data_IF_619198253081
#
_entry.id   IF_619198253081
#
_cell.length_a   1.000
_cell.length_b   1.000
_cell.length_c   1.000
_cell.angle_alpha   90.00
_cell.angle_beta   90.00
_cell.angle_gamma   90.00
#
_symmetry.space_group_name_H-M   'P 1'
#
loop_
_entity.id
_entity.type
_entity.pdbx_description
1 polymer ?
#
# COMPACT_ATOMS: atom_id res chain seq x y z
N UNK A 1 15.28 -23.27 3.39
CA UNK A 1 14.61 -21.78 3.66
C UNK A 1 15.43 -21.32 4.69
N UNK A 2 16.23 -20.64 4.89
CA UNK A 2 16.59 -19.75 6.30
C UNK A 2 15.56 -19.53 6.92
N UNK A 3 16.72 -19.50 8.79
CA UNK A 3 15.75 -18.77 9.50
C UNK A 3 16.22 -17.45 9.34
N UNK A 4 16.83 -16.62 8.74
CA UNK A 4 16.86 -15.02 8.38
C UNK A 4 16.13 -14.67 7.49
N UNK A 5 15.73 -15.33 6.48
CA UNK A 5 14.44 -14.95 5.34
C UNK A 5 13.41 -15.28 5.85
N UNK A 6 13.12 -15.87 7.13
CA UNK A 6 12.04 -15.65 7.65
C UNK A 6 11.82 -14.94 8.59
N UNK A 7 12.37 -14.71 9.37
CA UNK A 7 13.05 -13.22 10.31
C UNK A 7 12.69 -11.71 9.65
N UNK A 8 13.48 -12.19 7.84
CA UNK A 8 13.29 -10.57 7.19
C UNK A 8 11.90 -10.26 7.02
N UNK A 9 10.73 -11.50 6.42
CA UNK A 9 9.52 -11.42 6.16
C UNK A 9 8.48 -11.20 7.26
N UNK A 10 8.56 -11.80 8.55
CA UNK A 10 7.83 -11.48 9.71
C UNK A 10 8.27 -10.05 10.15
N UNK A 11 9.67 -9.00 9.98
CA UNK A 11 9.56 -8.17 10.18
C UNK A 11 9.04 -6.96 9.84
N UNK A 12 9.08 -7.36 7.91
CA UNK A 12 8.05 -6.39 7.00
C UNK A 12 6.94 -6.88 7.64
N UNK A 13 6.32 -8.16 7.46
CA UNK A 13 4.46 -8.24 7.57
C UNK A 13 4.57 -7.38 9.21
N UNK A 14 5.63 -7.66 9.52
CA UNK A 14 4.99 -6.64 11.15
C UNK A 14 4.79 -5.23 10.67
N UNK A 15 5.91 -4.91 9.82
CA UNK A 15 5.89 -3.40 9.83
C UNK A 15 4.50 -2.67 9.21
N UNK A 16 4.24 -3.82 7.98
CA UNK A 16 3.19 -3.09 7.09
C UNK A 16 1.66 -3.47 8.01
N UNK A 17 1.52 -4.64 9.05
CA UNK A 17 0.59 -4.35 9.61
C UNK A 17 0.76 -3.06 10.52
N UNK A 18 1.43 -2.58 11.69
CA UNK A 18 1.78 -1.77 12.41
C UNK A 18 1.52 -0.54 11.73
N UNK A 19 2.40 -0.02 10.71
CA UNK A 19 2.62 1.26 10.41
C UNK A 19 1.83 1.37 9.09
N UNK A 20 1.81 0.66 7.96
CA UNK A 20 1.52 1.16 7.12
C UNK A 20 0.02 1.15 6.75
N UNK A 21 -0.60 -0.08 7.20
CA UNK A 21 -1.93 -0.74 7.45
C UNK A 21 -2.99 0.57 7.54
N UNK A 22 -2.61 0.98 8.68
CA UNK A 22 -3.56 1.91 9.62
C UNK A 22 -3.72 2.90 8.48
N UNK A 23 -2.33 3.50 8.30
CA UNK A 23 -1.94 4.98 7.29
C UNK A 23 -3.06 4.38 6.02
N UNK A 24 -2.64 3.83 5.37
CA UNK A 24 -2.90 3.61 3.85
C UNK A 24 -4.78 3.20 4.41
N UNK A 25 -5.01 2.71 5.34
CA UNK A 25 -6.73 2.80 5.43
C UNK A 25 -7.59 4.28 5.87
N UNK A 26 -6.75 5.15 6.48
CA UNK A 26 -6.84 6.86 6.98
C UNK A 26 -7.10 7.45 5.38
N UNK A 27 -6.07 6.95 4.92
CA UNK A 27 -6.13 7.38 3.48
C UNK A 27 -7.52 6.92 2.87
N UNK A 28 -7.18 5.27 2.73
CA UNK A 28 -8.79 5.22 1.85
C UNK A 28 -10.10 5.80 2.03
N UNK A 29 -9.93 5.79 3.51
CA UNK A 29 -11.26 6.60 4.04
C UNK A 29 -12.11 8.26 3.80
N UNK A 30 -10.80 8.62 3.74
CA UNK A 30 -10.76 10.08 2.73
C UNK A 30 -11.32 9.98 1.45
N UNK A 31 -10.41 9.41 1.25
CA UNK A 31 -10.79 8.85 -0.65
C UNK A 31 -12.49 8.76 -0.60
N UNK A 32 -12.90 7.34 0.13
CA UNK A 32 -14.04 7.19 0.30
C UNK A 32 -15.14 8.23 0.19
N UNK A 33 -15.26 9.20 1.02
CA UNK A 33 -15.49 10.38 1.24
C UNK A 33 -15.74 11.25 -0.17
N UNK A 34 -15.05 11.12 -1.12
CA UNK A 34 -14.83 12.10 -2.38
C UNK A 34 -13.91 13.44 -2.23
N UNK A 35 -13.17 13.08 -1.33
CA UNK A 35 -11.68 14.28 -1.14
C UNK A 35 -10.50 13.53 -1.64
N UNK A 36 -9.85 14.62 -1.99
CA UNK A 36 -8.67 14.49 -2.70
C UNK A 36 -7.25 13.85 -2.16
N UNK A 37 -6.35 13.37 -2.54
CA UNK A 37 -5.19 13.19 -1.60
C UNK A 37 -4.50 14.62 -1.36
N UNK A 38 -3.96 14.61 -0.32
CA UNK A 38 -3.06 15.71 0.37
C UNK A 38 -1.51 15.82 -0.50
N UNK A 39 -0.81 16.57 -0.47
CA UNK A 39 0.79 16.25 -1.11
C UNK A 39 0.86 15.38 0.22
N UNK A 40 0.72 15.07 1.48
CA UNK A 40 1.33 14.22 2.25
C UNK A 40 0.63 12.87 2.13
N UNK A 41 -0.23 12.80 1.73
CA UNK A 41 -0.96 11.66 1.44
C UNK A 41 -0.42 10.78 0.10
N UNK A 42 -0.13 11.84 -0.81
CA UNK A 42 0.42 11.53 -2.33
C UNK A 42 2.39 10.97 -1.79
N UNK A 43 2.88 11.53 -1.23
CA UNK A 43 4.24 11.52 -0.76
C UNK A 43 4.31 9.84 0.09
N UNK A 44 3.52 10.04 0.77
CA UNK A 44 3.98 8.48 2.09
C UNK A 44 3.11 7.39 0.91
N UNK A 45 2.42 7.90 -0.03
CA UNK A 45 2.00 6.17 -0.89
C UNK A 45 3.38 5.97 -2.04
N UNK A 46 4.08 7.11 -2.22
CA UNK A 46 4.66 7.15 -3.32
C UNK A 46 5.99 6.41 -2.10
N UNK A 47 6.37 6.33 -1.55
CA UNK A 47 7.35 5.95 -0.07
C UNK A 47 6.47 4.39 -0.05
N UNK A 48 5.62 4.26 -0.05
CA UNK A 48 5.24 3.18 -0.03
C UNK A 48 5.19 1.76 -0.76
N UNK A 49 4.74 2.50 -1.66
CA UNK A 49 5.46 2.00 -3.25
C UNK A 49 6.55 1.30 -3.82
N UNK A 50 7.37 2.21 -3.47
CA UNK A 50 8.97 2.38 -3.15
C UNK A 50 9.37 1.05 -2.38
N UNK A 51 8.94 1.52 -1.69
CA UNK A 51 9.66 0.29 -0.28
C UNK A 51 8.65 -1.20 -0.99
N UNK A 52 7.88 -1.28 -1.39
CA UNK A 52 7.00 -2.54 -1.40
C UNK A 52 7.48 -3.41 -2.80
N UNK A 53 8.15 -2.48 -3.53
CA UNK A 53 8.93 -3.22 -4.80
C UNK A 53 10.26 -3.50 -4.32
N UNK A 54 10.89 -2.82 -3.64
CA UNK A 54 12.17 -3.05 -3.23
C UNK A 54 12.41 -4.30 -2.32
N UNK A 55 11.26 -5.23 -1.62
CA UNK A 55 11.17 -6.49 -0.68
C UNK A 55 10.04 -7.17 -1.31
N UNK A 56 9.32 -6.84 -2.82
CA UNK A 56 8.93 -7.74 -3.35
C UNK A 56 9.79 -8.46 -4.04
N UNK A 57 11.12 -8.77 -4.27
CA UNK A 57 11.95 -9.99 -5.20
C UNK A 57 12.58 -11.00 -4.24
N UNK A 58 12.69 -10.28 -2.84
CA UNK A 58 13.24 -10.89 -1.80
C UNK A 58 11.74 -12.00 -1.29
N UNK A 59 10.58 -11.49 -1.13
CA UNK A 59 9.21 -11.53 -0.87
C UNK A 59 8.45 -13.17 -2.18
N UNK A 60 8.77 -12.25 -3.06
CA UNK A 60 7.99 -13.66 -4.09
C UNK A 60 8.85 -14.91 -3.71
N UNK A 61 10.23 -15.01 -3.42
CA UNK A 61 10.97 -16.19 -3.24
C UNK A 61 10.51 -17.05 -2.44
N UNK A 62 9.38 -16.83 -1.54
CA UNK A 62 9.16 -17.72 -0.42
C UNK A 62 7.79 -18.34 -1.03
N UNK A 63 8.27 -19.68 -0.39
CA UNK A 63 5.93 -20.51 -0.49
C UNK A 63 5.09 -19.50 0.85
N UNK A 64 4.28 -19.58 0.55
CA UNK A 64 3.35 -18.75 1.28
C UNK A 64 3.39 -17.57 1.40
N UNK A 65 4.24 -16.23 0.99
CA UNK A 65 4.06 -14.73 1.34
C UNK A 65 2.76 -14.47 0.24
N UNK A 66 3.05 -15.29 -0.78
CA UNK A 66 1.95 -14.94 -2.04
C UNK A 66 0.51 -14.38 -1.36
N UNK A 67 -0.35 -14.80 -0.79
CA UNK A 67 -1.26 -14.17 -0.37
C UNK A 67 -1.56 -12.66 0.40
N UNK A 68 -0.12 -12.51 1.52
CA UNK A 68 0.33 -11.08 1.83
C UNK A 68 0.70 -10.40 0.74
N UNK A 69 1.35 -10.99 0.09
CA UNK A 69 1.69 -9.86 -1.37
C UNK A 69 0.31 -9.44 -2.35
N UNK A 70 -0.61 -10.19 -2.51
CA UNK A 70 -1.45 -10.05 -3.21
C UNK A 70 -2.50 -9.46 -2.46
N UNK A 71 -2.96 -8.94 -1.38
CA UNK A 71 -3.89 -8.42 -0.41
C UNK A 71 -3.06 -6.76 -0.55
N UNK A 72 -1.44 -7.03 -0.10
CA UNK A 72 -1.31 -5.28 -0.28
C UNK A 72 -1.22 -4.64 -1.97
N UNK A 73 -1.28 -5.90 -2.42
CA UNK A 73 -1.44 -4.92 -3.85
C UNK A 73 -2.52 -4.55 -4.21
N UNK A 74 -3.49 -5.22 -3.91
CA UNK A 74 -4.85 -5.14 -4.03
C UNK A 74 -5.38 -3.53 -3.18
N UNK A 75 -5.09 -4.03 -2.21
CA UNK A 75 -5.26 -2.40 -1.15
C UNK A 75 -4.66 -1.12 -1.72
N UNK A 76 -3.17 -0.99 -2.36
CA UNK A 76 -2.72 0.12 -3.12
C UNK A 76 -3.12 0.40 -4.62
N UNK A 77 -3.66 -0.60 -4.70
CA UNK A 77 -4.39 -0.33 -6.41
C UNK A 77 -5.70 0.05 -5.99
N UNK A 78 -6.80 -0.30 -4.82
CA UNK A 78 -8.11 0.19 -4.75
C UNK A 78 -7.86 1.94 -4.42
N UNK A 79 -6.53 2.08 -3.77
CA UNK A 79 -6.22 3.17 -3.25
C UNK A 79 -5.89 4.51 -4.56
N UNK A 80 -5.05 4.12 -5.59
CA UNK A 80 -5.05 4.51 -6.49
C UNK A 80 -6.03 5.21 -7.43
N UNK A 81 -6.99 3.59 -7.82
CA UNK A 81 -7.98 3.88 -8.56
C UNK A 81 -9.05 5.15 -7.82
N UNK A 82 -9.50 5.10 -6.67
CA UNK A 82 -10.21 5.90 -5.86
C UNK A 82 -9.59 7.59 -6.06
N UNK A 83 -8.40 7.18 -5.92
CA UNK A 83 -7.64 8.94 -5.66
C UNK A 83 -8.02 9.69 -7.63
N UNK A 84 -7.68 8.64 -8.62
CA UNK A 84 -7.79 9.33 -9.73
C UNK A 84 -9.35 9.48 -10.23
N UNK A 85 -10.38 8.57 -9.43
CA UNK A 85 -11.58 9.02 -9.79
C UNK A 85 -12.06 10.29 -9.18
N UNK A 86 -11.37 10.51 -7.74
CA UNK A 86 -11.78 11.92 -7.43
C UNK A 86 -11.32 13.52 -7.61
N UNK A 87 -10.24 12.79 -8.10
CA UNK A 87 -9.16 14.10 -9.11
C UNK A 87 -10.20 14.29 -10.55
N UNK A 88 -10.65 13.09 -11.17
CA UNK A 88 -11.36 13.50 -12.08
C UNK A 88 -12.83 13.96 -11.57
N UNK A 89 -13.48 13.79 -11.11
CA UNK A 89 -14.64 14.01 -10.58
C UNK A 89 -14.54 16.14 -10.06
N UNK A 90 -13.42 16.37 -9.39
CA UNK A 90 -13.36 17.79 -8.80
C UNK A 90 -13.07 18.21 -10.10
N UNK A 91 -12.38 18.02 -11.05
CA UNK A 91 -12.25 18.88 -12.19
C UNK A 91 -13.22 18.45 -13.63
N UNK A 92 -14.26 17.68 -13.21
CA UNK A 92 -15.12 18.00 -14.04
C UNK A 92 -16.61 18.61 -13.28
N UNK A 93 -16.26 19.12 -11.65
CA UNK A 93 -17.31 20.19 -11.28
C UNK A 93 -17.06 21.36 -11.28
N UNK A 94 -15.77 21.52 -11.68
CA UNK A 94 -15.29 23.16 -11.98
C UNK A 94 -14.97 24.27 -13.53
#
# INVERSE_FOLDING_TARGET
MTLKDYGVAITLAARFRKYRRPRVLHIKATLDRGERLSDADIRFLHQACSDTRRVLPAVARYPGCGKLVSKAAQLYLSVAQQAVANEQRVRNTG
#
